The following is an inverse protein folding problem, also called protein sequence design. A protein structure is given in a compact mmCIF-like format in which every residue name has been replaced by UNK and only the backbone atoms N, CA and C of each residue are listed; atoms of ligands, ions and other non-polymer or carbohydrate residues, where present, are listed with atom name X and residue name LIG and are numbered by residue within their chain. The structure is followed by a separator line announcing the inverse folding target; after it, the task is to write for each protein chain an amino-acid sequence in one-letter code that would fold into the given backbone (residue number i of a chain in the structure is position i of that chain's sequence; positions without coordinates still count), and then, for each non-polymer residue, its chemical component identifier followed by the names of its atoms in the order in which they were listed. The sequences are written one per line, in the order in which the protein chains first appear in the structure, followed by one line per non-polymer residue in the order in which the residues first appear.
data_IF_937566757743
#
_entry.id   IF_937566757743
#
_cell.length_a   1.000
_cell.length_b   1.000
_cell.length_c   1.000
_cell.angle_alpha   90.00
_cell.angle_beta   90.00
_cell.angle_gamma   90.00
#
_symmetry.space_group_name_H-M   'P 1'
#
loop_
_entity.id
_entity.type
_entity.pdbx_description
1 polymer ?
#
# COMPACT_ATOMS: atom_id res chain seq x y z
N UNK A 1 33.08 26.19 36.91
CA UNK A 1 31.83 25.34 36.10
C UNK A 1 31.77 26.12 34.99
N UNK A 2 31.99 25.54 33.93
CA UNK A 2 31.78 26.23 32.64
C UNK A 2 31.82 25.20 31.16
N UNK A 3 32.31 24.12 31.18
CA UNK A 3 31.83 22.89 30.30
C UNK A 3 30.90 22.16 30.70
N UNK A 4 30.31 22.06 31.84
CA UNK A 4 29.14 20.65 32.02
C UNK A 4 28.11 21.64 31.13
N UNK A 5 27.98 22.88 31.03
CA UNK A 5 26.50 23.26 30.59
C UNK A 5 26.47 22.56 29.01
N UNK A 6 27.82 22.77 28.57
CA UNK A 6 28.08 22.58 26.96
C UNK A 6 27.63 21.46 26.58
N UNK A 7 28.27 20.35 27.42
CA UNK A 7 28.37 18.77 27.29
C UNK A 7 27.32 18.04 27.47
N UNK A 8 25.72 18.81 28.24
CA UNK A 8 24.23 18.13 28.37
C UNK A 8 23.76 19.06 27.22
N UNK A 9 24.00 20.18 26.62
CA UNK A 9 23.57 20.45 25.57
C UNK A 9 24.03 19.27 24.30
N UNK A 10 24.96 18.97 24.25
CA UNK A 10 25.93 17.76 22.90
C UNK A 10 24.98 17.16 23.16
N UNK A 11 24.91 16.16 24.57
CA UNK A 11 24.45 15.19 25.12
C UNK A 11 23.16 14.86 24.16
N UNK A 12 22.23 16.06 24.91
CA UNK A 12 20.61 16.29 24.64
C UNK A 12 20.51 16.30 23.24
N UNK A 13 21.68 17.01 22.22
CA UNK A 13 21.67 17.01 20.67
C UNK A 13 22.01 15.53 20.28
N UNK A 14 22.74 14.84 20.13
CA UNK A 14 22.51 13.34 19.81
C UNK A 14 21.75 12.52 20.30
N UNK A 15 20.92 12.81 21.30
CA UNK A 15 19.73 11.62 21.17
C UNK A 15 18.62 12.11 20.58
N UNK A 16 18.30 12.96 19.89
CA UNK A 16 17.22 13.37 18.61
C UNK A 16 17.50 12.54 17.04
N UNK A 17 18.50 11.76 17.40
CA UNK A 17 19.29 11.20 15.93
C UNK A 17 18.82 10.00 15.48
N UNK A 18 17.59 8.67 16.21
CA UNK A 18 17.36 7.84 15.63
C UNK A 18 16.25 7.69 15.75
N UNK A 19 15.24 8.76 15.34
CA UNK A 19 13.91 8.23 15.15
C UNK A 19 14.04 7.33 13.53
N UNK A 20 13.01 6.20 13.79
CA UNK A 20 12.84 5.44 12.53
C UNK A 20 10.61 5.67 12.47
N UNK A 21 10.84 6.64 11.86
CA UNK A 21 9.02 6.95 11.75
C UNK A 21 8.42 5.79 10.55
N UNK A 22 7.48 5.83 11.59
CA UNK A 22 6.45 4.74 10.77
C UNK A 22 5.25 5.10 10.16
N UNK A 23 4.74 5.08 9.15
CA UNK A 23 3.41 6.04 8.36
C UNK A 23 2.10 5.42 9.20
N UNK A 24 1.60 6.10 9.48
CA UNK A 24 0.17 5.88 9.85
C UNK A 24 -0.89 6.73 9.11
N UNK A 25 -2.18 6.33 8.39
CA UNK A 25 -3.03 6.89 7.74
C UNK A 25 -4.23 6.81 8.34
N UNK A 26 -4.87 8.17 8.54
CA UNK A 26 -5.97 8.26 9.64
C UNK A 26 -6.40 7.65 11.02
N UNK A 27 -5.29 7.60 11.09
CA UNK A 27 -4.78 7.47 12.81
C UNK A 27 -3.56 8.07 13.31
N UNK A 28 -3.66 7.97 14.68
CA UNK A 28 -2.45 8.44 15.66
C UNK A 28 -1.18 7.67 15.68
N UNK A 29 -1.43 6.50 16.14
CA UNK A 29 -0.44 5.66 16.43
C UNK A 29 -1.19 4.45 15.70
N UNK A 30 0.76 3.84 14.69
CA UNK A 30 0.67 2.74 14.11
C UNK A 30 0.04 1.10 15.24
N UNK A 31 -0.11 0.35 14.63
CA UNK A 31 -0.56 -1.00 15.63
C UNK A 31 0.54 -1.79 15.22
N UNK A 32 1.80 -2.34 16.03
CA UNK A 32 2.77 -2.89 16.32
C UNK A 32 4.04 -2.62 15.92
N UNK A 33 4.99 -3.25 16.28
CA UNK A 33 6.33 -3.02 16.26
C UNK A 33 6.95 -3.15 14.45
N UNK A 34 6.85 -3.68 14.08
CA UNK A 34 7.18 -4.21 12.92
C UNK A 34 6.15 -3.77 11.41
N UNK A 35 5.70 -2.39 11.33
CA UNK A 35 4.63 -2.20 10.48
C UNK A 35 5.78 -0.96 9.82
N UNK A 36 5.87 -0.74 8.90
CA UNK A 36 5.87 0.12 7.68
C UNK A 36 5.15 1.19 7.54
N UNK A 37 3.80 0.75 7.01
CA UNK A 37 2.86 1.57 6.89
C UNK A 37 1.41 1.14 7.27
N UNK A 38 0.24 1.72 7.70
CA UNK A 38 -0.39 1.26 8.58
C UNK A 38 -1.81 2.42 8.51
N UNK A 39 -3.18 1.30 8.42
CA UNK A 39 -4.42 2.42 8.05
C UNK A 39 -5.01 2.52 9.29
N UNK A 40 -6.56 3.31 9.01
CA UNK A 40 -7.74 3.02 9.77
C UNK A 40 -8.00 1.95 10.05
N UNK A 41 -8.09 1.10 11.65
CA UNK A 41 -8.48 0.09 11.76
C UNK A 41 -9.72 0.30 12.94
N UNK A 42 -10.48 1.02 12.40
CA UNK A 42 -11.99 1.40 13.34
C UNK A 42 -13.05 -0.03 12.28
N UNK A 43 -13.56 -0.19 13.15
CA UNK A 43 -14.74 -1.20 12.47
C UNK A 43 -15.77 -0.51 11.92
N UNK A 44 -16.11 0.84 11.67
CA UNK A 44 -16.56 1.57 10.58
C UNK A 44 -16.13 1.81 9.50
N UNK A 45 -14.65 1.42 9.39
CA UNK A 45 -13.81 2.13 8.05
C UNK A 45 -14.25 1.42 6.56
N UNK A 46 -14.38 2.10 5.85
CA UNK A 46 -14.52 1.31 4.79
C UNK A 46 -13.50 2.04 3.69
N UNK A 47 -12.91 2.11 3.97
CA UNK A 47 -11.76 2.84 3.12
C UNK A 47 -10.16 1.82 2.98
N UNK A 48 -10.39 1.55 1.82
CA UNK A 48 -9.05 0.67 0.57
C UNK A 48 -8.71 1.38 0.28
N UNK A 49 -7.07 1.01 -0.21
CA UNK A 49 -6.68 1.42 -1.30
C UNK A 49 -6.78 0.83 -2.76
N UNK A 50 -6.71 2.00 -3.51
CA UNK A 50 -6.83 1.87 -4.71
C UNK A 50 -5.70 1.70 -5.82
N UNK A 51 -5.48 0.73 -5.96
CA UNK A 51 -4.36 0.03 -7.00
C UNK A 51 -4.42 1.10 -8.34
N UNK A 52 -2.77 1.49 -9.17
CA UNK A 52 -2.78 1.98 -10.28
C UNK A 52 -3.35 1.38 -11.23
N UNK A 53 -4.10 2.03 -12.08
CA UNK A 53 -5.03 1.56 -13.20
C UNK A 53 -4.04 1.69 -14.26
N UNK A 54 -3.18 0.43 -14.70
CA UNK A 54 -2.56 0.35 -16.11
C UNK A 54 -2.81 0.41 -17.28
N UNK A 55 -2.65 0.63 -18.48
CA UNK A 55 -2.72 -0.31 -19.91
C UNK A 55 -2.21 -1.02 -19.74
N UNK A 56 -2.25 -2.39 -19.60
CA UNK A 56 -1.35 -3.41 -19.82
C UNK A 56 -0.45 -3.59 -18.56
N UNK A 57 0.70 -4.71 -18.88
CA UNK A 57 1.63 -4.95 -18.02
C UNK A 57 2.30 -3.96 -17.76
N UNK A 58 2.72 -3.50 -16.82
CA UNK A 58 4.92 -2.64 -17.04
C UNK A 58 5.81 -3.63 -17.56
N UNK A 59 6.06 -2.83 -18.30
CA UNK A 59 7.27 -3.03 -19.40
C UNK A 59 8.72 -3.12 -18.53
N UNK A 60 8.84 -2.15 -17.85
CA UNK A 60 10.04 -2.25 -16.95
C UNK A 60 9.99 -3.08 -15.94
N UNK A 61 10.98 -4.20 -15.56
CA UNK A 61 11.13 -5.15 -14.72
C UNK A 61 10.85 -4.72 -13.15
N UNK A 62 9.38 -5.22 -13.06
CA UNK A 62 8.61 -4.89 -11.82
C UNK A 62 9.11 -5.72 -10.81
N UNK A 63 9.33 -5.60 -9.44
CA UNK A 63 9.70 -5.83 -8.12
C UNK A 63 8.59 -7.16 -7.98
N UNK A 64 8.84 -7.96 -7.10
CA UNK A 64 8.08 -9.00 -6.26
C UNK A 64 6.86 -8.30 -5.52
N UNK A 65 5.88 -8.50 -5.85
CA UNK A 65 4.84 -8.01 -4.82
C UNK A 65 4.35 -6.45 -5.29
N UNK A 66 4.27 -6.66 -6.77
CA UNK A 66 3.85 -5.34 -7.33
C UNK A 66 2.45 -5.86 -7.78
N UNK A 67 1.59 -4.18 -7.36
CA UNK A 67 0.00 -4.92 -7.57
C UNK A 67 -0.52 -3.78 -8.71
N UNK A 68 -1.21 -4.20 -9.10
CA UNK A 68 -1.96 -3.28 -10.65
C UNK A 68 -3.51 -3.42 -10.27
N UNK A 69 -4.17 -3.31 -11.62
CA UNK A 69 -5.10 -3.54 -11.76
C UNK A 69 -4.86 -3.05 -13.36
N UNK A 70 -4.88 -3.81 -14.40
CA UNK A 70 -4.87 -4.05 -15.63
C UNK A 70 -5.69 -3.91 -16.47
N UNK A 71 -6.06 -2.80 -16.91
CA UNK A 71 -6.95 -2.32 -18.08
C UNK A 71 -7.09 -2.89 -19.13
N UNK A 72 -6.15 -3.80 -19.95
CA UNK A 72 -6.27 -4.79 -21.28
C UNK A 72 -7.15 -6.11 -21.18
N UNK A 73 -7.09 -6.45 -20.11
CA UNK A 73 -8.01 -7.47 -19.54
C UNK A 73 -8.46 -7.23 -18.21
N UNK A 74 -9.00 -6.40 -17.47
CA UNK A 74 -10.31 -5.75 -16.64
C UNK A 74 -9.76 -6.77 -15.48
N UNK A 75 -8.26 -6.83 -14.81
CA UNK A 75 -8.11 -8.00 -13.92
C UNK A 75 -6.87 -7.24 -13.14
N UNK A 76 -7.31 -7.46 -11.39
CA UNK A 76 -6.62 -6.93 -10.71
C UNK A 76 -5.12 -8.28 -10.95
N UNK A 77 -3.55 -7.97 -10.63
CA UNK A 77 -3.05 -8.87 -11.20
C UNK A 77 -1.39 -8.36 -9.72
N UNK A 78 -1.01 -9.39 -9.24
CA UNK A 78 0.19 -9.29 -8.92
C UNK A 78 1.08 -9.91 -9.52
N UNK A 79 2.54 -9.22 -8.95
CA UNK A 79 3.87 -9.69 -9.87
C UNK A 79 4.64 -10.67 -8.83
N UNK A 80 4.11 -12.02 -8.91
CA UNK A 80 4.90 -12.83 -8.14
C UNK A 80 6.09 -13.71 -8.29
N UNK A 81 6.81 -14.34 -8.00
CA UNK A 81 7.89 -15.07 -8.56
C UNK A 81 8.20 -14.80 -10.09
N UNK A 82 8.17 -13.87 -10.20
CA UNK A 82 8.68 -13.81 -11.28
C UNK A 82 7.36 -13.55 -12.62
N UNK A 83 6.38 -13.74 -12.25
CA UNK A 83 5.01 -13.71 -13.00
C UNK A 83 4.12 -13.20 -12.81
N UNK A 84 3.41 -12.20 -13.51
CA UNK A 84 2.16 -11.81 -13.41
C UNK A 84 0.75 -13.39 -12.97
N UNK A 85 0.04 -13.05 -11.93
CA UNK A 85 -0.85 -13.66 -11.40
C UNK A 85 -2.09 -13.15 -11.35
N UNK A 86 -3.34 -13.82 -12.10
CA UNK A 86 -4.52 -12.75 -11.71
C UNK A 86 -4.90 -12.63 -10.35
N UNK A 87 -5.38 -11.91 -9.86
CA UNK A 87 -5.93 -12.44 -8.42
C UNK A 87 -8.09 -11.95 -8.49
N UNK A 88 -7.85 -11.79 -10.04
CA UNK A 88 -9.61 -11.61 -10.28
C UNK A 88 -10.09 -12.63 -11.83
N UNK A 89 -11.15 -12.55 -11.56
CA UNK A 89 -11.49 -13.02 -13.42
C UNK A 89 -11.89 -11.55 -14.15
N UNK A 90 -11.91 -11.49 -15.03
CA UNK A 90 -12.44 -10.17 -15.87
C UNK A 90 -13.22 -9.41 -14.90
N UNK A 91 -13.48 -8.04 -14.80
CA UNK A 91 -14.00 -7.36 -14.15
C UNK A 91 -14.18 -6.25 -14.86
N UNK A 92 -14.20 -4.64 -14.41
CA UNK A 92 -14.97 -3.44 -15.19
C UNK A 92 -14.12 -2.42 -14.79
N UNK A 93 -13.43 -2.03 -16.26
CA UNK A 93 -12.71 -0.60 -15.71
C UNK A 93 -13.78 0.83 -15.94
N UNK A 94 -14.79 0.33 -16.30
CA UNK A 94 -15.63 1.63 -17.31
C UNK A 94 -15.38 2.70 -15.69
N UNK A 95 -15.38 2.34 -14.85
CA UNK A 95 -15.44 3.94 -13.54
C UNK A 95 -14.23 4.17 -13.79
N UNK A 96 -13.07 3.77 -14.28
CA UNK A 96 -11.75 3.93 -13.68
C UNK A 96 -11.28 5.27 -14.63
N UNK A 97 -11.28 6.30 -13.91
CA UNK A 97 -10.90 8.04 -14.51
C UNK A 97 -9.79 7.53 -15.10
N UNK A 98 -9.64 8.08 -16.65
CA UNK A 98 -8.61 8.11 -17.62
C UNK A 98 -7.51 9.38 -17.13
N UNK A 99 -6.24 9.01 -16.54
CA UNK A 99 -5.25 9.92 -16.72
C UNK A 99 -4.69 10.03 -18.46
N UNK A 100 -4.54 11.23 -18.97
CA UNK A 100 -4.02 11.27 -20.15
C UNK A 100 -2.78 12.12 -19.89
N UNK A 101 -1.96 12.82 -18.87
CA UNK A 101 -1.09 13.02 -18.88
C UNK A 101 0.32 12.47 -18.98
N UNK A 102 1.81 12.54 -19.16
CA UNK A 102 2.56 12.06 -19.21
C UNK A 102 2.74 11.70 -17.63
N UNK A 103 3.18 10.65 -17.10
CA UNK A 103 3.71 10.02 -15.79
C UNK A 103 5.04 9.91 -15.59
N UNK A 104 5.32 11.43 -15.35
CA UNK A 104 6.58 11.46 -15.01
C UNK A 104 6.62 11.77 -13.20
N UNK A 105 7.96 11.01 -13.11
CA UNK A 105 8.20 11.01 -11.64
C UNK A 105 9.04 9.88 -11.36
N UNK A 106 9.58 9.87 -10.06
CA UNK A 106 10.33 8.33 -9.17
C UNK A 106 9.65 7.94 -8.36
N UNK A 107 8.15 7.99 -8.18
CA UNK A 107 7.74 7.43 -7.21
C UNK A 107 7.89 8.04 -6.05
N UNK A 108 7.28 7.36 -4.78
CA UNK A 108 7.38 7.66 -3.61
C UNK A 108 7.95 6.13 -2.87
N UNK A 109 9.47 5.91 -2.33
CA UNK A 109 9.67 4.69 -1.56
C UNK A 109 9.35 5.30 0.48
N UNK A 110 8.47 4.49 0.61
CA UNK A 110 8.80 4.43 2.55
C UNK A 110 9.08 3.41 3.19
N UNK A 111 10.19 3.53 3.86
CA UNK A 111 10.99 2.80 4.77
C UNK A 111 12.78 2.80 4.56
N UNK A 112 13.03 1.75 4.15
CA UNK A 112 14.82 1.93 3.77
C UNK A 112 14.83 1.80 2.30
N UNK A 113 15.34 3.07 1.51
CA UNK A 113 15.89 2.99 0.24
C UNK A 113 16.81 2.68 -0.08
N UNK A 114 17.22 1.21 0.15
CA UNK A 114 18.07 0.48 -0.34
C UNK A 114 18.25 -0.93 -1.77
N UNK A 115 16.94 -0.63 -2.05
CA UNK A 115 16.44 -1.03 -3.07
C UNK A 115 16.15 -0.95 -4.74
N UNK A 116 16.18 -1.75 -5.49
CA UNK A 116 16.51 -0.85 -6.88
C UNK A 116 14.52 -1.26 -7.24
N UNK A 117 13.30 -1.29 -6.56
CA UNK A 117 12.04 -1.14 -6.82
C UNK A 117 11.48 -0.25 -7.51
N UNK A 118 11.10 -0.78 -8.87
CA UNK A 118 10.70 0.53 -9.55
C UNK A 118 9.08 0.93 -9.27
N UNK A 119 8.50 1.89 -8.82
CA UNK A 119 7.06 1.78 -8.39
C UNK A 119 6.52 3.11 -8.25
N UNK A 120 5.59 3.54 -8.55
CA UNK A 120 5.00 4.75 -7.60
C UNK A 120 4.66 4.93 -6.51
N UNK A 121 4.47 3.73 -5.81
CA UNK A 121 4.76 3.77 -4.49
C UNK A 121 5.67 2.07 -3.95
N UNK A 122 6.50 2.24 -3.33
CA UNK A 122 7.17 1.46 -2.74
C UNK A 122 7.54 1.43 -1.47
N UNK A 123 7.15 0.36 -0.89
CA UNK A 123 7.32 -0.52 0.73
C UNK A 123 8.37 -1.14 1.20
N UNK A 124 9.48 -0.64 1.23
CA UNK A 124 10.76 -1.39 1.29
C UNK A 124 11.35 -1.09 2.70
N UNK A 125 11.27 -2.67 3.30
CA UNK A 125 11.69 -3.01 4.63
C UNK A 125 12.42 -3.99 4.81
N UNK A 126 13.19 -4.94 5.79
CA UNK A 126 14.10 -6.10 5.81
C UNK A 126 12.74 -6.67 6.87
N UNK A 127 12.53 -5.61 7.75
CA UNK A 127 11.83 -6.57 8.98
C UNK A 127 10.42 -5.73 9.58
N UNK A 128 9.86 -4.82 8.51
CA UNK A 128 8.57 -4.77 8.74
C UNK A 128 7.74 -4.74 7.27
N UNK A 129 6.35 -5.12 7.62
CA UNK A 129 5.18 -5.15 6.77
C UNK A 129 4.18 -3.99 6.43
N UNK A 130 3.10 -3.55 5.38
CA UNK A 130 2.37 -2.94 5.66
C UNK A 130 1.05 -3.61 6.27
N UNK A 131 0.52 -2.98 7.16
CA UNK A 131 -0.84 -3.83 7.22
C UNK A 131 -1.90 -3.09 6.57
N UNK A 132 -2.54 -3.88 6.00
CA UNK A 132 -3.51 -3.43 5.03
C UNK A 132 -4.70 -2.88 5.74
N UNK A 133 -5.15 -1.51 5.14
CA UNK A 133 -7.08 -1.51 5.69
C UNK A 133 -8.03 -2.29 5.82
N UNK A 134 -8.08 -2.32 7.03
CA UNK A 134 -8.81 -3.29 7.42
C UNK A 134 -10.61 -2.91 7.37
N UNK A 135 -11.11 -3.80 6.55
CA UNK A 135 -12.94 -3.18 6.36
C UNK A 135 -13.71 -4.61 6.83
N UNK A 136 -14.55 -4.95 7.87
CA UNK A 136 -15.65 -5.83 7.84
C UNK A 136 -16.56 -5.83 6.52
N UNK A 137 -16.63 -6.94 5.85
CA UNK A 137 -17.81 -7.69 5.03
C UNK A 137 -17.80 -6.17 3.98
N UNK A 138 -16.61 -5.91 3.05
CA UNK A 138 -16.61 -4.85 2.54
C UNK A 138 -17.33 -5.01 1.07
N UNK A 139 -18.06 -5.99 0.92
CA UNK A 139 -19.23 -6.03 -0.10
C UNK A 139 -20.68 -5.81 0.14
N UNK A 140 -20.83 -5.40 1.85
CA UNK A 140 -21.98 -4.84 2.08
C UNK A 140 -21.29 -3.68 2.67
N UNK A 141 -20.29 -3.22 3.08
CA UNK A 141 -20.23 -2.02 3.62
C UNK A 141 -19.58 -0.60 2.71
N UNK A 142 -18.83 -1.32 1.83
CA UNK A 142 -18.25 -0.28 0.73
C UNK A 142 -19.21 -0.31 -0.24
N UNK A 143 -20.20 1.04 -0.30
CA UNK A 143 -21.32 1.31 -0.88
C UNK A 143 -21.18 1.80 -2.52
N UNK A 144 -20.10 2.15 -2.89
CA UNK A 144 -19.32 2.52 -4.06
C UNK A 144 -17.90 2.29 -4.12
N UNK A 145 -17.48 0.79 -4.31
CA UNK A 145 -16.22 0.77 -4.12
C UNK A 145 -16.05 0.83 -5.63
N UNK A 146 -14.43 1.10 -5.86
CA UNK A 146 -13.80 1.99 -7.19
C UNK A 146 -12.53 0.67 -7.26
N UNK A 147 -12.68 0.01 -8.88
CA UNK A 147 -12.13 -0.83 -9.55
C UNK A 147 -10.28 -0.60 -9.39
N UNK A 148 -10.28 -2.00 -8.69
CA UNK A 148 -8.67 -2.31 -8.35
C UNK A 148 -8.78 -1.86 -7.03
N UNK A 149 -9.82 -1.54 -6.16
CA UNK A 149 -9.76 -1.49 -4.58
C UNK A 149 -9.87 -2.72 -3.73
N UNK A 150 -8.89 -2.36 -3.05
CA UNK A 150 -7.69 -3.55 -1.78
C UNK A 150 -8.22 -3.38 -0.57
N UNK A 151 -8.23 -4.69 0.17
CA UNK A 151 -8.66 -4.12 1.17
C UNK A 151 -8.27 -5.77 2.48
N UNK A 152 -8.03 -6.13 3.63
CA UNK A 152 -8.13 -6.88 4.51
C UNK A 152 -9.73 -7.38 4.76
N UNK A 153 -10.19 -8.00 4.60
CA UNK A 153 -12.05 -8.31 5.33
C UNK A 153 -11.89 -8.97 6.71
N UNK A 154 -12.47 -8.93 7.33
CA UNK A 154 -12.05 -8.57 9.37
C UNK A 154 -13.17 -10.06 9.11
N UNK A 155 -14.31 -10.48 8.69
CA UNK A 155 -14.90 -10.74 8.93
C UNK A 155 -14.80 -12.57 8.10
N UNK A 156 -14.48 -12.24 7.09
CA UNK A 156 -14.01 -13.94 6.25
C UNK A 156 -12.03 -13.84 6.76
N UNK A 157 -11.44 -13.16 6.83
CA UNK A 157 -10.31 -13.32 6.96
C UNK A 157 -8.81 -13.77 6.23
N UNK A 158 -9.83 -12.46 4.90
CA UNK A 158 -9.05 -12.90 3.80
C UNK A 158 -8.43 -11.42 2.94
N UNK A 159 -7.92 -11.51 2.31
CA UNK A 159 -7.19 -10.70 1.22
C UNK A 159 -8.56 -10.75 0.10
N UNK A 160 -9.05 -9.37 0.18
CA UNK A 160 -10.31 -8.87 -0.74
C UNK A 160 -9.66 -8.00 -1.46
N UNK A 161 -9.95 -8.19 -3.07
CA UNK A 161 -9.71 -6.92 -3.99
C UNK A 161 -11.10 -7.03 -5.02
N UNK A 162 -11.68 -6.25 -5.71
CA UNK A 162 -12.85 -5.27 -5.88
C UNK A 162 -12.25 -4.96 -7.64
N UNK A 163 -12.36 -5.91 -8.59
CA UNK A 163 -12.53 -5.84 -9.71
C UNK A 163 -13.07 -4.91 -10.84
N UNK A 164 -14.02 -4.01 -10.10
CA UNK A 164 -15.14 -2.97 -10.87
C UNK A 164 -16.26 -3.57 -11.01
N UNK A 165 -16.84 -5.15 -10.54
CA UNK A 165 -17.77 -5.80 -11.04
C UNK A 165 -18.38 -6.32 -9.24
N UNK A 166 -16.86 -7.27 -8.96
CA UNK A 166 -17.05 -8.19 -8.09
C UNK A 166 -15.76 -7.64 -6.64
N UNK A 167 -16.54 -8.78 -5.95
CA UNK A 167 -15.45 -8.74 -4.68
C UNK A 167 -14.20 -10.29 -4.54
N UNK A 168 -13.26 -10.33 -4.90
CA UNK A 168 -12.62 -11.88 -4.97
C UNK A 168 -12.30 -12.07 -3.60
N UNK A 169 -12.03 -12.75 -3.08
CA UNK A 169 -11.43 -13.09 -1.84
C UNK A 169 -10.76 -14.08 -1.79
N UNK A 170 -9.24 -13.77 -1.55
CA UNK A 170 -7.94 -14.96 -1.09
C UNK A 170 -7.55 -15.00 0.19
N UNK A 171 -6.88 -16.64 0.14
CA UNK A 171 -6.49 -17.33 1.97
C UNK A 171 -5.12 -17.44 1.86
#
# INVERSE_FOLDING_TARGET
MKPIKNISIALLLVVFNTFYAQVAIEKETVDGNSTVLDFNNTPTNTKGIILPATQGLPTASPANGTFIFDKSDDKIKVYENDIWKPLSDTGNSSAVIVNTSDETGNGVVIGTQVGSADGVLVLESPDKAMILPKISVPHLNVKNPYPGMICYDTASKTFAVFDGTVWNYWK
#
